data_IF_942015496762
#
_entry.id   IF_942015496762
#
_cell.length_a   1.000
_cell.length_b   1.000
_cell.length_c   1.000
_cell.angle_alpha   90.00
_cell.angle_beta   90.00
_cell.angle_gamma   90.00
#
_symmetry.space_group_name_H-M   'P 1'
#
loop_
_entity.id
_entity.type
_entity.pdbx_description
1 polymer ?
#
# COMPACT_ATOMS: atom_id res chain seq x y z
N UNK A 1 -2.05 8.41 15.68
CA UNK A 1 -3.14 9.41 16.21
C UNK A 1 -3.62 9.74 15.37
N UNK A 2 -3.26 10.77 14.60
CA UNK A 2 -4.14 11.82 13.78
C UNK A 2 -3.97 11.23 12.57
N UNK A 3 -3.37 9.98 12.33
CA UNK A 3 -3.69 9.55 10.85
C UNK A 3 -4.73 8.29 10.94
N UNK A 4 -4.77 7.99 12.40
CA UNK A 4 -6.60 6.58 12.55
C UNK A 4 -7.86 7.69 11.97
N UNK A 5 -7.31 9.26 12.70
CA UNK A 5 -8.39 9.88 13.16
C UNK A 5 -9.04 10.50 11.59
N UNK A 6 -7.92 10.39 10.60
CA UNK A 6 -8.45 10.78 9.29
C UNK A 6 -8.83 10.44 8.47
N UNK A 7 -8.59 8.89 8.78
CA UNK A 7 -9.48 7.70 8.20
C UNK A 7 -10.66 7.23 9.08
N UNK A 8 -11.20 7.66 10.34
CA UNK A 8 -12.15 7.12 10.83
C UNK A 8 -13.53 7.95 10.07
N UNK A 9 -12.89 9.61 9.60
CA UNK A 9 -13.96 10.76 9.17
C UNK A 9 -13.73 10.91 7.84
N UNK A 10 -12.84 9.64 7.03
CA UNK A 10 -13.19 9.79 5.66
C UNK A 10 -12.20 10.97 4.99
N UNK A 11 -11.48 11.89 5.48
CA UNK A 11 -11.16 12.76 5.59
C UNK A 11 -9.31 12.76 4.63
N UNK A 12 -9.35 11.98 3.49
CA UNK A 12 -8.45 11.54 2.57
C UNK A 12 -7.49 12.57 1.95
N UNK A 13 -8.29 13.79 1.52
CA UNK A 13 -7.16 14.75 1.38
C UNK A 13 -6.65 15.71 2.33
N UNK A 14 -6.53 15.63 3.55
CA UNK A 14 -6.21 16.40 4.65
C UNK A 14 -5.32 14.77 4.92
N UNK A 15 -5.55 14.18 5.36
CA UNK A 15 -4.49 12.73 5.43
C UNK A 15 -3.37 13.17 4.72
N UNK A 16 -3.66 13.22 3.44
CA UNK A 16 -2.77 12.87 2.49
C UNK A 16 -2.00 14.36 2.70
N UNK A 17 -2.08 15.30 2.67
CA UNK A 17 -1.20 16.45 2.80
C UNK A 17 -0.06 16.31 4.26
N UNK A 18 -0.71 15.92 5.07
CA UNK A 18 -0.08 15.67 6.67
C UNK A 18 0.57 14.77 6.12
N UNK A 19 0.43 13.51 5.61
CA UNK A 19 1.08 12.22 5.79
C UNK A 19 2.71 12.34 4.32
N UNK A 20 2.44 13.26 3.64
CA UNK A 20 3.44 13.73 2.56
C UNK A 20 4.44 14.71 3.12
N UNK A 21 3.85 16.09 3.76
CA UNK A 21 4.64 16.97 4.87
C UNK A 21 5.28 16.10 5.77
N UNK A 22 4.76 14.65 6.73
CA UNK A 22 5.60 14.19 7.30
C UNK A 22 6.97 13.35 6.06
N UNK A 23 6.51 12.98 5.59
CA UNK A 23 7.51 11.95 4.99
C UNK A 23 8.40 12.82 4.29
N UNK A 24 7.94 13.44 3.80
CA UNK A 24 9.44 14.83 3.33
C UNK A 24 10.05 15.13 4.46
N UNK A 25 9.62 14.96 5.58
CA UNK A 25 10.73 15.71 6.73
C UNK A 25 11.25 13.99 7.57
N UNK A 26 10.68 13.16 7.89
CA UNK A 26 10.53 12.22 8.43
C UNK A 26 10.95 10.62 7.25
N UNK A 27 11.88 10.75 5.77
CA UNK A 27 11.81 9.92 4.60
C UNK A 27 12.00 8.50 4.99
N UNK A 28 12.71 8.10 6.49
CA UNK A 28 13.20 7.26 7.28
C UNK A 28 11.70 6.41 7.98
N UNK A 29 10.93 7.11 8.20
CA UNK A 29 9.66 6.72 9.07
C UNK A 29 8.68 5.68 7.64
N UNK A 30 8.91 4.64 7.91
CA UNK A 30 7.76 3.92 6.80
C UNK A 30 6.05 4.39 6.47
N UNK A 31 5.67 4.50 7.93
CA UNK A 31 4.37 5.04 7.91
C UNK A 31 3.82 5.86 7.16
N UNK A 32 4.79 7.47 6.67
CA UNK A 32 4.20 8.11 6.27
C UNK A 32 4.04 7.60 4.70
N UNK A 33 5.20 7.15 3.92
CA UNK A 33 4.91 6.77 2.86
C UNK A 33 3.69 5.70 2.56
N UNK A 34 3.42 4.84 3.23
CA UNK A 34 2.03 4.17 3.72
C UNK A 34 0.99 4.72 3.40
N UNK A 35 0.85 5.76 4.79
CA UNK A 35 -0.44 6.90 5.00
C UNK A 35 -0.69 7.48 3.76
N UNK A 36 0.47 8.10 3.35
CA UNK A 36 -0.03 9.24 1.94
C UNK A 36 -0.57 8.14 0.88
N UNK A 37 0.09 7.03 0.86
CA UNK A 37 -0.08 6.36 -0.76
C UNK A 37 -1.80 5.73 -0.01
N UNK A 38 -2.06 5.49 1.05
CA UNK A 38 -3.44 4.85 1.03
C UNK A 38 -4.64 5.96 1.01
N UNK A 39 -4.10 7.25 1.68
CA UNK A 39 -4.52 8.38 1.44
C UNK A 39 -4.75 9.02 -0.23
N UNK A 40 -3.32 8.83 -0.66
CA UNK A 40 -3.61 9.21 -2.45
C UNK A 40 -5.04 8.06 -2.91
N UNK A 41 -4.56 6.97 -2.64
CA UNK A 41 -5.41 6.12 -3.33
C UNK A 41 -7.04 6.64 -3.71
N UNK A 42 -7.30 7.17 -2.06
CA UNK A 42 -9.07 7.30 -1.77
C UNK A 42 -9.21 8.89 -2.39
N UNK A 43 -8.45 9.83 -2.40
CA UNK A 43 -8.52 11.16 -2.72
C UNK A 43 -8.44 12.12 -3.72
N UNK A 44 -7.29 10.60 -5.14
CA UNK A 44 -6.67 11.48 -6.06
C UNK A 44 -7.17 10.14 -7.07
N UNK A 45 -5.98 8.95 -6.97
CA UNK A 45 -5.68 7.60 -7.74
C UNK A 45 -5.16 6.83 -7.41
N UNK A 46 -5.65 5.47 -8.11
CA UNK A 46 -4.63 4.96 -7.59
C UNK A 46 -3.30 4.37 -8.09
N UNK A 47 -2.91 4.95 -9.68
CA UNK A 47 -1.61 5.61 -10.14
C UNK A 47 -0.74 6.22 -9.45
N UNK A 48 -1.72 7.50 -8.85
CA UNK A 48 -0.77 8.56 -8.04
C UNK A 48 0.04 7.70 -6.50
N UNK A 49 -0.98 6.65 -5.97
CA UNK A 49 -0.72 6.15 -5.05
C UNK A 49 0.67 5.15 -5.46
N UNK A 50 0.59 4.69 -6.38
CA UNK A 50 1.57 3.67 -7.09
C UNK A 50 2.84 4.07 -6.53
N UNK A 51 2.77 5.21 -7.28
CA UNK A 51 4.48 6.35 -7.87
C UNK A 51 4.96 6.55 -6.07
N UNK A 52 4.11 6.90 -5.10
CA UNK A 52 4.59 6.98 -3.92
C UNK A 52 5.39 6.09 -3.42
N UNK A 53 4.39 4.55 -3.46
CA UNK A 53 5.14 3.42 -2.81
C UNK A 53 6.07 2.64 -4.03
N UNK A 54 6.51 3.12 -4.52
CA UNK A 54 7.63 2.74 -5.97
C UNK A 54 8.71 3.61 -5.32
N UNK A 55 8.57 4.76 -5.22
CA UNK A 55 9.35 5.25 -4.63
C UNK A 55 9.99 4.60 -3.32
N UNK A 56 8.76 4.70 -2.21
CA UNK A 56 8.88 3.83 -0.69
C UNK A 56 9.40 2.96 -0.93
N UNK A 57 9.55 2.02 -1.55
CA UNK A 57 9.53 0.56 -1.69
C UNK A 57 11.35 0.46 -1.92
N UNK A 58 12.04 1.61 -2.48
CA UNK A 58 13.53 1.98 -2.77
C UNK A 58 14.10 2.20 -1.51
N UNK A 59 13.72 2.92 -0.17
CA UNK A 59 14.15 3.27 0.63
C UNK A 59 13.69 2.01 2.08
N UNK A 60 12.55 1.57 1.49
CA UNK A 60 12.30 0.65 2.54
C UNK A 60 12.03 -0.92 1.90
N UNK A 61 12.67 -1.81 1.37
CA UNK A 61 13.17 -2.58 0.78
C UNK A 61 12.54 -3.69 1.45
N UNK A 62 12.99 -3.62 2.44
CA UNK A 62 12.39 -5.38 3.62
C UNK A 62 10.86 -4.54 4.27
N UNK A 63 10.21 -3.90 3.93
CA UNK A 63 8.92 -3.55 4.18
C UNK A 63 7.81 -4.16 3.50
N UNK A 64 7.27 -5.65 4.03
CA UNK A 64 6.47 -6.05 3.43
C UNK A 64 5.10 -5.36 3.34
N UNK A 65 4.22 -4.12 3.86
CA UNK A 65 3.36 -3.27 3.35
C UNK A 65 3.29 -3.05 2.21
N UNK A 66 4.16 -2.11 2.13
CA UNK A 66 4.52 -1.58 0.97
C UNK A 66 4.58 -2.53 -0.63
N UNK A 67 5.29 -3.47 -0.34
CA UNK A 67 4.76 -4.61 -1.34
C UNK A 67 3.72 -5.67 -1.48
N UNK A 68 2.78 -5.28 -0.24
CA UNK A 68 1.38 -5.86 -0.05
C UNK A 68 0.77 -4.44 -0.80
N UNK A 69 0.55 -3.62 -0.42
CA UNK A 69 0.08 -2.07 -1.10
C UNK A 69 -0.13 -2.13 -2.65
N UNK A 70 1.15 -2.51 -3.01
CA UNK A 70 1.87 -2.81 -4.23
C UNK A 70 1.27 -3.57 -4.94
N UNK A 71 0.82 -4.66 -4.48
CA UNK A 71 0.28 -5.86 -5.08
C UNK A 71 -1.17 -5.75 -5.14
N UNK A 72 -1.85 -5.08 -4.29
CA UNK A 72 -3.12 -4.30 -4.48
C UNK A 72 -3.30 -3.84 -5.65
N UNK A 73 -2.60 -2.67 -5.53
CA UNK A 73 -3.03 -1.61 -6.86
C UNK A 73 -2.45 -2.28 -7.90
N UNK A 74 -1.71 -3.12 -8.55
CA UNK A 74 -1.26 -3.76 -9.52
C UNK A 74 -2.68 -4.94 -9.91
N UNK A 75 -3.00 -5.71 -8.93
CA UNK A 75 -4.41 -6.45 -9.21
C UNK A 75 -5.58 -5.26 -9.52
N UNK A 76 -5.80 -4.20 -8.94
CA UNK A 76 -6.70 -3.67 -9.48
C UNK A 76 -6.50 -3.02 -10.69
N UNK A 77 -5.65 -2.14 -10.84
CA UNK A 77 -4.99 -1.96 -12.65
C UNK A 77 -5.06 -3.62 -13.72
N UNK A 78 -5.28 -4.30 -13.13
CA UNK A 78 -5.28 -5.46 -14.05
C UNK A 78 -4.10 -6.42 -14.32
N UNK A 79 -3.17 -5.77 -13.81
CA UNK A 79 -1.37 -5.96 -14.06
C UNK A 79 -1.18 -7.47 -13.57
N UNK A 80 -2.30 -8.16 -13.39
CA UNK A 80 -2.27 -9.74 -12.54
C UNK A 80 -0.59 -10.29 -12.38
N UNK A 81 0.15 -10.15 -13.25
CA UNK A 81 1.37 -10.79 -12.74
C UNK A 81 2.37 -9.82 -12.11
N UNK A 82 2.42 -8.80 -11.90
CA UNK A 82 2.95 -8.00 -11.12
C UNK A 82 2.70 -7.77 -9.57
N UNK A 83 1.21 -8.05 -9.52
CA UNK A 83 0.56 -8.42 -8.27
C UNK A 83 0.67 -9.34 -7.75
N UNK A 84 0.87 -10.59 -7.94
CA UNK A 84 1.05 -11.80 -7.81
C UNK A 84 2.56 -11.76 -7.43
N UNK A 85 3.25 -11.28 -8.12
CA UNK A 85 4.93 -11.19 -7.78
C UNK A 85 4.71 -9.96 -6.34
N UNK A 86 4.49 -9.19 -6.32
CA UNK A 86 4.36 -8.28 -5.12
C UNK A 86 3.67 -8.83 -3.86
N UNK A 87 2.65 -9.48 -3.60
CA UNK A 87 1.97 -10.15 -2.73
C UNK A 87 2.96 -11.29 -2.70
N UNK A 88 3.25 -12.37 -3.29
CA UNK A 88 4.39 -13.05 -2.82
C UNK A 88 5.51 -12.51 -2.07
N UNK A 89 6.31 -11.41 -3.09
CA UNK A 89 7.03 -11.10 -1.90
C UNK A 89 6.55 -10.46 -0.93
N UNK A 90 5.55 -9.85 0.06
CA UNK A 90 4.62 -9.21 1.19
C UNK A 90 5.09 -10.69 1.89
N UNK A 91 4.54 -11.93 1.49
CA UNK A 91 4.07 -12.81 2.25
C UNK A 91 5.47 -13.81 2.96
N UNK A 92 6.61 -13.74 2.30
CA UNK A 92 7.71 -14.19 1.98
C UNK A 92 8.66 -13.24 3.27
N UNK A 93 8.29 -12.05 3.09
CA UNK A 93 8.68 -10.93 4.37
C UNK A 93 8.07 -11.13 6.01
N UNK A 94 6.98 -11.49 5.96
CA UNK A 94 5.84 -11.78 6.46
C UNK A 94 4.22 -12.59 6.23
N UNK A 95 4.76 -13.98 6.76
CA UNK A 95 3.66 -14.80 6.15
C UNK A 95 2.34 -14.34 6.93
N UNK A 96 2.02 -12.81 7.42
CA UNK A 96 0.25 -12.38 8.04
C UNK A 96 -0.45 -11.88 6.59
N UNK A 97 0.47 -11.86 5.57
CA UNK A 97 -0.21 -11.10 4.66
C UNK A 97 -0.69 -12.36 3.86
N UNK A 98 -0.05 -13.70 3.85
CA UNK A 98 -0.77 -14.56 3.26
C UNK A 98 -2.69 -14.77 3.74
N UNK A 99 -2.55 -14.88 4.91
CA UNK A 99 -4.39 -14.43 4.85
C UNK A 99 -4.85 -13.58 4.62
N UNK A 100 -4.10 -12.35 4.92
CA UNK A 100 -4.99 -11.16 4.28
C UNK A 100 -5.00 -10.89 3.32
N UNK A 101 -4.03 -11.28 2.09
CA UNK A 101 -4.66 -11.91 0.88
C UNK A 101 -5.24 -12.39 0.12
N UNK A 102 -6.48 -13.66 1.13
CA UNK A 102 -7.20 -14.26 0.50
C UNK A 102 -8.53 -13.81 1.29
N UNK A 103 -8.10 -12.52 2.02
CA UNK A 103 -9.70 -12.02 2.22
C UNK A 103 -9.55 -10.74 1.69
N UNK A 104 -8.91 -10.23 1.35
CA UNK A 104 -8.69 -9.17 0.60
C UNK A 104 -9.18 -9.00 -0.84
N UNK A 105 -10.47 -7.73 -1.06
CA UNK A 105 -10.80 -7.68 -1.86
C UNK A 105 -10.64 -7.35 -3.59
N UNK A 106 -9.18 -6.47 -3.08
CA UNK A 106 -8.40 -5.98 -4.23
C UNK A 106 -7.60 -6.75 -5.34
N UNK A 107 -7.27 -8.48 -3.97
CA UNK A 107 -6.94 -9.41 -4.31
C UNK A 107 -7.73 -10.39 -5.21
N UNK A 108 -9.02 -10.40 -4.94
CA UNK A 108 -9.63 -11.64 -5.30
C UNK A 108 -9.04 -12.43 -6.75
N UNK A 109 -8.94 -12.03 -7.57
CA UNK A 109 -8.43 -12.54 -9.05
C UNK A 109 -7.16 -13.47 -8.42
N UNK A 110 -6.20 -12.95 -7.47
CA UNK A 110 -5.04 -14.14 -7.25
C UNK A 110 -5.35 -14.68 -6.23
N UNK A 111 -6.66 -15.41 -5.87
CA UNK A 111 -7.00 -15.84 -4.55
C UNK A 111 -6.24 -17.42 -5.03
N UNK A 112 -7.04 -17.81 -6.39
CA UNK A 112 -6.14 -19.39 -6.28
C UNK A 112 -4.99 -19.36 -6.67
N UNK A 113 -4.20 -18.42 -7.02
CA UNK A 113 -2.63 -18.74 -6.96
C UNK A 113 -1.97 -18.59 -5.72
N UNK A 114 -2.44 -18.37 -4.36
CA UNK A 114 -2.14 -17.75 -3.70
C UNK A 114 -2.23 -18.96 -2.48
N UNK A 115 -3.65 -19.69 -2.73
CA UNK A 115 -3.70 -21.14 -1.52
C UNK A 115 -2.47 -21.99 -1.52
#
# INVERSE_FOLDING_TARGET
MQATLFQDCGKWGEMREVADALRKRHPEEVDWWIAEAYATRRCRSIEEAREILLEGVKAHPEEPCISYNLGCYACVLGEREEALGRVRTAIALDPIYKNMALDDEDLEALRDDLR
#
